data_IF_339637478681
#
_entry.id   IF_339637478681
#
_cell.length_a   1.000
_cell.length_b   1.000
_cell.length_c   1.000
_cell.angle_alpha   90.00
_cell.angle_beta   90.00
_cell.angle_gamma   90.00
#
_symmetry.space_group_name_H-M   'P 1'
#
loop_
_entity.id
_entity.type
_entity.pdbx_description
1 polymer ?
#
# COMPACT_ATOMS: atom_id res chain seq x y z
N UNK A 1 -1.80 6.77 17.37
CA UNK A 1 -2.02 6.32 15.64
C UNK A 1 -1.10 4.90 15.32
N UNK A 2 -2.37 3.63 15.49
CA UNK A 2 -1.71 2.57 15.37
C UNK A 2 -2.31 2.16 14.46
N UNK A 3 -2.11 1.94 13.07
CA UNK A 3 -2.27 0.41 12.27
C UNK A 3 -1.51 -0.75 12.85
N UNK A 4 -2.37 -1.63 13.68
CA UNK A 4 -2.04 -2.77 13.66
C UNK A 4 -2.40 -4.20 13.18
N UNK A 5 -1.54 -5.26 13.02
CA UNK A 5 -1.89 -6.60 12.56
C UNK A 5 -2.30 -7.13 13.33
N UNK A 6 -3.35 -7.39 13.21
CA UNK A 6 -4.07 -9.47 13.89
C UNK A 6 -2.94 -10.85 13.46
N UNK A 7 -2.56 -11.15 14.07
CA UNK A 7 -1.61 -12.13 14.56
C UNK A 7 -1.99 -13.10 13.40
N UNK A 8 -0.39 -13.84 13.51
CA UNK A 8 0.46 -14.84 12.44
C UNK A 8 -0.81 -15.78 11.47
N UNK A 9 -0.59 -15.78 10.64
CA UNK A 9 -0.71 -16.85 9.16
C UNK A 9 -0.43 -17.67 9.69
N UNK A 10 -0.50 -18.60 11.18
CA UNK A 10 -0.01 -19.99 11.31
C UNK A 10 -1.01 -21.02 10.41
N UNK A 11 -0.73 -21.97 9.51
CA UNK A 11 -1.49 -23.30 9.01
C UNK A 11 -3.04 -22.68 8.40
N UNK A 12 -2.26 -23.03 7.04
CA UNK A 12 -3.07 -23.09 6.47
C UNK A 12 -4.82 -23.05 5.60
N UNK A 13 -5.07 -21.89 6.66
CA UNK A 13 -6.40 -21.38 6.93
C UNK A 13 -6.29 -20.07 6.76
N UNK A 14 -7.28 -19.53 5.48
CA UNK A 14 -7.12 -18.35 5.44
C UNK A 14 -7.58 -17.71 6.26
N UNK A 15 -7.46 -17.67 7.48
CA UNK A 15 -8.18 -16.77 8.73
C UNK A 15 -8.11 -15.17 8.58
N UNK A 16 -9.61 -14.60 7.65
CA UNK A 16 -9.79 -13.41 7.37
C UNK A 16 -9.48 -12.59 8.54
N UNK A 17 -8.39 -12.17 9.09
CA UNK A 17 -8.70 -11.12 10.23
C UNK A 17 -8.16 -9.70 10.42
N UNK A 18 -9.38 -9.18 10.56
CA UNK A 18 -9.28 -7.95 10.21
C UNK A 18 -7.96 -6.55 10.52
N UNK A 19 -8.03 -6.20 9.96
CA UNK A 19 -6.28 -4.87 10.39
C UNK A 19 -7.16 -3.73 10.92
N UNK A 20 -6.57 -3.28 11.62
CA UNK A 20 -7.24 -1.87 12.50
C UNK A 20 -6.56 -0.80 12.47
N UNK A 21 -6.86 0.29 11.71
CA UNK A 21 -7.25 1.82 12.14
C UNK A 21 -7.43 2.35 13.44
N UNK A 22 -6.47 3.17 13.68
CA UNK A 22 -6.94 4.52 14.60
C UNK A 22 -6.64 5.75 14.23
N UNK A 23 -7.47 6.72 13.68
CA UNK A 23 -7.40 8.11 13.72
C UNK A 23 -7.12 8.42 14.22
N UNK A 24 -6.63 10.27 14.33
CA UNK A 24 -6.08 11.03 15.11
C UNK A 24 -6.95 11.21 16.35
N UNK A 25 -8.65 11.04 15.97
CA UNK A 25 -9.25 10.92 16.43
C UNK A 25 -10.03 10.42 17.95
N UNK A 26 -9.27 8.99 17.69
CA UNK A 26 -9.23 8.19 18.59
C UNK A 26 -10.69 7.03 17.65
N UNK A 27 -11.20 7.62 16.83
CA UNK A 27 -11.98 6.45 16.36
C UNK A 27 -11.11 5.55 15.73
N UNK A 28 -11.47 4.18 16.30
CA UNK A 28 -11.06 3.17 15.36
C UNK A 28 -12.29 2.29 13.77
N UNK A 29 -11.39 1.87 12.63
CA UNK A 29 -12.08 1.48 12.05
C UNK A 29 -11.23 -0.21 11.65
N UNK A 30 -11.96 -0.92 10.90
CA UNK A 30 -11.50 -2.31 11.20
C UNK A 30 -11.97 -2.75 9.51
N UNK A 31 -10.65 -3.63 9.25
CA UNK A 31 -11.11 -3.28 7.66
C UNK A 31 -10.51 -5.16 7.09
N UNK A 32 -10.66 -5.78 6.31
CA UNK A 32 -10.56 -6.94 5.46
C UNK A 32 -10.06 -6.71 4.45
N UNK A 33 -8.60 -7.65 4.18
CA UNK A 33 -8.31 -8.50 3.29
C UNK A 33 -9.08 -8.73 2.23
N UNK A 34 -8.74 -8.74 0.42
CA UNK A 34 -8.97 -10.03 0.20
C UNK A 34 -8.99 -10.84 0.28
N UNK A 35 -9.14 -12.53 -0.12
CA UNK A 35 -8.91 -13.83 0.24
C UNK A 35 -7.01 -13.68 -0.49
N UNK A 36 -6.09 -14.70 0.31
CA UNK A 36 -5.38 -15.07 -0.19
C UNK A 36 -4.08 -13.87 0.50
N UNK A 37 -4.94 -12.29 1.15
CA UNK A 37 -3.41 -11.48 1.07
C UNK A 37 -3.69 -11.21 2.89
N UNK A 38 -3.15 -10.55 3.53
CA UNK A 38 -2.82 -10.05 4.73
C UNK A 38 -2.05 -8.38 4.87
N UNK A 39 -2.69 -7.55 5.70
CA UNK A 39 -2.08 -6.23 5.97
C UNK A 39 -0.66 -6.28 5.66
N UNK A 40 0.21 -5.68 4.86
CA UNK A 40 1.95 -5.56 5.57
C UNK A 40 1.69 -3.49 5.74
N UNK A 41 2.34 -4.14 6.49
CA UNK A 41 2.75 -2.93 7.61
C UNK A 41 3.85 -1.76 6.50
N UNK A 42 4.83 -2.84 6.32
CA UNK A 42 5.96 -2.15 5.26
C UNK A 42 5.73 -1.33 4.09
N UNK A 43 4.26 -1.78 3.25
CA UNK A 43 3.56 -1.26 2.13
C UNK A 43 2.48 -0.35 2.23
N UNK A 44 1.89 -0.26 3.82
CA UNK A 44 0.51 -0.13 4.01
C UNK A 44 -0.57 -0.68 3.34
N UNK A 45 -0.76 -1.64 2.64
CA UNK A 45 -1.57 -2.41 2.21
C UNK A 45 -1.91 -3.71 2.22
N UNK A 46 -2.52 -4.11 1.59
CA UNK A 46 -2.67 -5.89 1.84
C UNK A 46 -1.59 -6.13 0.54
N UNK A 47 -0.92 -7.51 0.89
CA UNK A 47 0.29 -7.93 0.29
C UNK A 47 -0.64 -9.57 0.43
N UNK A 48 0.45 -10.47 -0.26
CA UNK A 48 0.41 -11.66 -0.27
C UNK A 48 0.88 -12.18 1.50
N UNK A 49 -0.25 -13.00 1.45
CA UNK A 49 0.27 -13.58 2.76
C UNK A 49 2.11 -13.90 2.96
N UNK A 50 2.64 -14.57 1.93
CA UNK A 50 3.68 -15.39 2.07
C UNK A 50 5.03 -14.09 1.80
N UNK A 51 4.11 -13.02 1.57
CA UNK A 51 4.98 -11.69 1.87
C UNK A 51 5.01 -10.84 3.18
N UNK A 52 4.22 -11.29 3.81
CA UNK A 52 3.54 -10.59 5.34
C UNK A 52 4.81 -11.71 6.12
N UNK A 53 5.69 -10.44 6.82
CA UNK A 53 5.51 -11.59 8.23
C UNK A 53 5.36 -10.54 9.50
N UNK A 54 4.29 -11.23 9.83
CA UNK A 54 3.61 -10.80 11.37
C UNK A 54 4.12 -10.08 12.41
N UNK A 55 5.20 -11.33 12.74
CA UNK A 55 6.15 -11.14 13.90
C UNK A 55 6.96 -10.22 13.47
N UNK A 56 7.36 -9.24 12.17
CA UNK A 56 7.81 -7.99 12.21
C UNK A 56 7.05 -6.83 12.37
N UNK A 57 5.43 -7.10 12.16
CA UNK A 57 4.75 -6.06 12.73
C UNK A 57 5.05 -4.55 12.95
N UNK A 58 5.29 -5.44 14.25
CA UNK A 58 5.54 -4.48 15.70
C UNK A 58 6.85 -3.81 15.69
N UNK A 59 7.76 -3.90 14.65
CA UNK A 59 8.72 -2.98 14.28
C UNK A 59 8.94 -2.16 13.59
N UNK A 60 7.60 -2.04 12.52
CA UNK A 60 7.18 -0.86 11.38
C UNK A 60 5.89 -0.44 12.25
N UNK A 61 5.87 -0.45 13.03
CA UNK A 61 4.63 0.66 14.13
C UNK A 61 5.53 1.90 13.54
N UNK A 62 6.75 2.27 13.62
CA UNK A 62 7.55 3.81 13.44
C UNK A 62 6.76 4.07 12.01
N UNK A 63 6.49 3.10 11.39
CA UNK A 63 6.31 3.82 9.78
C UNK A 63 4.52 4.47 9.78
N UNK A 64 3.79 4.20 10.91
CA UNK A 64 2.88 5.03 10.77
C UNK A 64 2.63 6.45 11.10
N UNK A 65 4.02 7.34 11.70
CA UNK A 65 4.23 8.93 11.37
C UNK A 65 3.91 9.00 10.28
N UNK A 66 4.14 8.23 8.94
CA UNK A 66 3.64 8.57 7.64
C UNK A 66 2.74 9.27 7.60
N UNK A 67 1.17 8.45 7.88
CA UNK A 67 0.15 8.29 7.00
C UNK A 67 -0.53 9.39 6.91
N UNK A 68 0.19 10.62 7.52
CA UNK A 68 -0.77 12.08 8.08
C UNK A 68 0.40 13.40 7.54
N UNK A 69 1.49 12.67 7.16
CA UNK A 69 2.56 13.84 6.26
C UNK A 69 1.86 14.02 5.05
N UNK A 70 1.32 15.59 5.25
CA UNK A 70 1.12 16.40 4.48
C UNK A 70 2.30 15.81 3.22
N UNK A 71 1.86 15.64 2.20
CA UNK A 71 2.73 15.51 0.86
C UNK A 71 2.97 17.09 0.73
N UNK A 72 3.82 17.85 1.48
CA UNK A 72 4.54 18.97 0.97
C UNK A 72 4.40 18.88 -0.92
N UNK A 73 3.62 19.68 -1.42
CA UNK A 73 3.37 19.66 -2.64
C UNK A 73 5.21 19.52 -2.93
N UNK A 74 5.29 18.36 -3.76
CA UNK A 74 7.05 18.59 -4.12
C UNK A 74 6.65 19.46 -5.18
N UNK A 75 7.66 20.78 -5.53
CA UNK A 75 7.59 21.11 -6.50
C UNK A 75 7.98 20.57 -7.79
N UNK A 76 7.35 19.15 -7.74
CA UNK A 76 8.08 18.54 -8.91
C UNK A 76 7.65 19.63 -10.26
N UNK A 77 8.81 20.09 -11.24
CA UNK A 77 8.20 20.72 -12.27
C UNK A 77 7.10 19.84 -12.91
N UNK A 78 6.11 20.15 -13.40
CA UNK A 78 5.07 19.86 -14.37
C UNK A 78 5.65 18.80 -15.56
N UNK A 79 5.21 17.44 -15.36
CA UNK A 79 5.59 16.81 -15.84
C UNK A 79 6.08 17.35 -17.60
N UNK A 80 7.06 16.92 -18.35
CA UNK A 80 7.13 17.12 -19.81
C UNK A 80 5.85 16.78 -20.75
N UNK A 81 5.31 17.21 -21.51
CA UNK A 81 3.98 16.66 -21.98
C UNK A 81 3.71 15.44 -22.67
N UNK A 82 3.41 14.63 -22.68
CA UNK A 82 3.06 13.39 -22.72
C UNK A 82 3.38 13.64 -24.52
N UNK A 83 4.00 12.89 -25.37
CA UNK A 83 4.60 13.11 -26.82
C UNK A 83 3.17 12.39 -27.58
N UNK A 84 2.39 13.25 -28.35
CA UNK A 84 1.21 12.99 -29.00
C UNK A 84 1.39 11.80 -30.16
N UNK A 85 0.73 10.61 -29.47
CA UNK A 85 0.82 9.74 -31.25
C UNK A 85 0.00 10.36 -32.16
N UNK A 86 1.39 10.78 -33.22
CA UNK A 86 1.53 11.40 -34.33
C UNK A 86 1.41 10.51 -35.29
N UNK A 87 0.80 10.72 -36.64
CA UNK A 87 1.19 9.36 -37.43
C UNK A 87 2.60 9.28 -38.04
N UNK A 88 3.36 10.17 -37.29
CA UNK A 88 4.82 9.99 -37.94
C UNK A 88 5.59 9.12 -36.67
N UNK A 89 4.78 9.32 -35.57
CA UNK A 89 5.43 8.39 -34.60
C UNK A 89 5.00 6.68 -34.33
N UNK A 90 3.52 6.66 -35.43
CA UNK A 90 3.28 5.33 -35.54
C UNK A 90 4.42 5.15 -36.90
N UNK A 91 4.13 5.61 -37.80
CA UNK A 91 5.35 5.02 -38.77
C UNK A 91 6.67 4.55 -38.53
N UNK A 92 7.22 5.35 -37.22
CA UNK A 92 8.92 5.12 -36.83
C UNK A 92 8.88 4.20 -35.91
N UNK A 93 7.39 3.50 -34.97
CA UNK A 93 7.32 2.70 -34.02
C UNK A 93 6.67 1.37 -34.68
N UNK A 94 6.19 1.15 -35.92
CA UNK A 94 5.76 -0.05 -36.92
C UNK A 94 5.66 0.12 -38.11
N UNK A 95 6.39 0.79 -38.54
CA UNK A 95 6.42 0.75 -40.48
C UNK A 95 7.89 0.90 -40.87
N UNK A 96 9.16 1.14 -39.72
CA UNK A 96 10.62 0.86 -39.82
C UNK A 96 10.90 -0.70 -40.42
#
# INVERSE_FOLDING_TARGET
MLIYTAVNAEDGSMSVRPWHYCDIDGRQASFLCPNGTVFSQAVASCDWWFNVHCAQSPKLYLLNARLYRRRRPAQKPRPAPHRVIDKQLIDEIFLK
#
